data_IF_102485912350
#
_entry.id   IF_102485912350
#
_cell.length_a   1.000
_cell.length_b   1.000
_cell.length_c   1.000
_cell.angle_alpha   90.00
_cell.angle_beta   90.00
_cell.angle_gamma   90.00
#
_symmetry.space_group_name_H-M   'P 1'
#
loop_
_entity.id
_entity.type
_entity.pdbx_description
1 polymer ?
#
# COMPACT_ATOMS: atom_id res chain seq x y z
N UNK A 1 24.77 1.11 4.11
CA UNK A 1 24.83 1.79 3.17
C UNK A 1 24.41 2.13 1.70
N UNK A 2 24.09 2.08 0.55
CA UNK A 2 23.22 2.25 -0.20
C UNK A 2 22.07 2.16 -0.29
N UNK A 3 20.97 1.58 0.67
CA UNK A 3 19.78 2.13 0.83
C UNK A 3 19.63 3.17 1.71
N UNK A 4 20.58 3.28 2.63
CA UNK A 4 20.48 4.40 3.39
C UNK A 4 20.59 5.69 3.04
N UNK A 5 21.23 6.32 2.44
CA UNK A 5 21.87 7.08 0.83
C UNK A 5 20.72 7.50 0.45
N UNK A 6 19.62 6.61 -0.23
CA UNK A 6 18.64 6.94 -1.28
C UNK A 6 17.52 7.85 -0.07
N UNK A 7 17.62 7.29 1.28
CA UNK A 7 16.41 7.68 2.09
C UNK A 7 16.49 8.73 3.02
N UNK A 8 17.69 8.81 3.52
CA UNK A 8 18.54 10.07 4.63
C UNK A 8 18.15 11.45 4.05
N UNK A 9 17.31 12.01 5.15
CA UNK A 9 16.55 13.51 5.35
C UNK A 9 15.84 13.52 4.21
N UNK A 10 14.87 12.36 3.33
CA UNK A 10 14.10 12.77 2.41
C UNK A 10 12.52 12.61 3.62
N UNK A 11 11.98 13.18 2.61
CA UNK A 11 10.20 13.61 3.38
C UNK A 11 9.55 12.36 2.47
N UNK A 12 8.97 11.34 3.37
CA UNK A 12 8.16 10.15 3.39
C UNK A 12 6.87 10.28 3.89
N UNK A 13 5.75 10.97 2.98
CA UNK A 13 4.57 10.38 3.17
C UNK A 13 4.09 8.95 3.04
N UNK A 14 3.37 8.85 4.38
CA UNK A 14 3.27 6.70 4.48
C UNK A 14 1.75 6.60 5.13
N UNK A 15 0.92 6.29 4.46
CA UNK A 15 -0.20 5.98 4.40
C UNK A 15 -0.84 4.71 4.89
N UNK A 16 -1.31 4.17 6.10
CA UNK A 16 -1.43 2.91 6.75
C UNK A 16 -0.82 1.99 7.59
N UNK A 17 0.31 3.36 8.23
CA UNK A 17 1.64 3.34 9.25
C UNK A 17 1.32 2.58 9.95
N UNK A 18 0.17 2.34 10.79
CA UNK A 18 -0.13 1.77 12.06
C UNK A 18 -0.13 0.51 12.49
N UNK A 19 0.24 -0.26 11.07
CA UNK A 19 -0.20 -1.71 11.62
C UNK A 19 0.73 -2.39 9.77
N UNK A 20 1.08 -3.91 10.30
CA UNK A 20 1.69 -4.69 8.94
C UNK A 20 2.70 -3.81 8.44
N UNK A 21 2.72 -3.87 6.77
CA UNK A 21 4.04 -3.13 6.32
C UNK A 21 4.13 -1.42 6.32
N UNK A 22 3.03 -1.34 6.76
CA UNK A 22 3.03 0.26 6.64
C UNK A 22 4.06 0.91 7.79
N UNK A 23 3.83 0.26 9.59
CA UNK A 23 4.58 -0.33 10.37
C UNK A 23 5.80 -0.68 10.42
N UNK A 24 6.56 -1.18 9.39
CA UNK A 24 7.58 -2.32 9.25
C UNK A 24 8.35 -0.80 8.50
N UNK A 25 7.63 -0.44 7.38
CA UNK A 25 8.40 0.58 6.83
C UNK A 25 8.75 1.75 7.42
N UNK A 26 7.71 1.99 8.53
CA UNK A 26 8.21 3.25 9.30
C UNK A 26 9.21 2.67 9.58
N UNK A 27 9.56 1.59 10.84
CA UNK A 27 10.80 1.49 11.20
C UNK A 27 12.15 1.40 10.46
N UNK A 28 12.03 1.15 9.59
CA UNK A 28 13.05 0.41 8.47
C UNK A 28 13.45 2.00 7.63
N UNK A 29 12.60 2.49 7.21
CA UNK A 29 12.41 4.26 6.76
C UNK A 29 13.59 5.19 8.10
N UNK A 30 12.75 4.94 9.12
CA UNK A 30 13.49 5.72 10.03
C UNK A 30 14.54 5.18 10.60
N UNK A 31 15.04 4.40 10.53
CA UNK A 31 16.47 3.60 10.61
C UNK A 31 17.12 3.96 9.22
N UNK A 32 16.62 4.70 8.18
CA UNK A 32 17.56 4.88 7.00
C UNK A 32 17.21 6.51 7.00
N UNK A 33 17.14 7.30 8.19
CA UNK A 33 17.13 8.44 8.49
C UNK A 33 16.62 9.49 7.67
N UNK A 34 15.13 8.95 6.91
CA UNK A 34 14.01 9.57 6.57
C UNK A 34 13.05 10.17 7.83
N UNK A 35 12.16 11.43 6.99
CA UNK A 35 11.43 12.77 7.83
C UNK A 35 10.32 11.31 7.59
N UNK A 36 9.33 10.95 8.54
CA UNK A 36 8.45 10.44 7.82
C UNK A 36 6.75 11.25 8.35
N UNK A 37 5.95 11.62 7.40
CA UNK A 37 4.35 11.64 8.10
C UNK A 37 3.65 10.32 7.94
N UNK A 38 3.65 10.04 8.88
CA UNK A 38 2.61 8.74 9.80
C UNK A 38 1.36 9.16 9.55
N UNK A 39 0.74 8.40 8.69
CA UNK A 39 -0.85 8.46 8.37
C UNK A 39 -2.13 7.33 8.53
N UNK A 40 -2.80 7.43 8.98
CA UNK A 40 -3.58 6.00 8.89
C UNK A 40 -5.11 7.00 10.45
N UNK A 41 -6.00 6.23 10.63
CA UNK A 41 -7.36 6.88 11.24
C UNK A 41 -6.99 6.37 12.48
N UNK A 42 -6.65 5.80 13.26
CA UNK A 42 -5.64 5.54 14.47
C UNK A 42 -4.50 6.61 14.59
N UNK A 43 -4.94 7.51 15.63
CA UNK A 43 -3.67 8.39 15.99
C UNK A 43 -3.36 8.03 17.27
N UNK A 44 -3.41 7.31 18.04
CA UNK A 44 -2.45 6.42 19.29
C UNK A 44 -2.17 5.34 18.85
N UNK A 45 -2.17 4.85 17.83
CA UNK A 45 -1.10 3.75 17.44
C UNK A 45 -0.34 4.40 16.98
N UNK A 46 -0.41 5.63 16.08
CA UNK A 46 0.60 6.57 15.14
C UNK A 46 1.89 7.01 16.57
N UNK A 47 0.80 7.28 17.11
CA UNK A 47 1.55 8.26 18.46
C UNK A 47 3.17 6.88 19.17
N UNK A 48 1.94 5.97 19.53
CA UNK A 48 3.11 4.72 19.84
C UNK A 48 4.06 4.26 18.61
N UNK A 49 3.87 4.02 17.77
CA UNK A 49 4.77 4.14 16.55
C UNK A 49 6.02 4.82 17.05
N UNK A 50 5.16 6.01 16.48
CA UNK A 50 6.44 7.34 16.14
C UNK A 50 7.58 7.17 17.83
N UNK A 51 7.11 7.25 18.68
CA UNK A 51 7.69 6.74 20.02
C UNK A 51 9.01 5.37 19.49
N UNK A 52 8.76 4.99 19.01
CA UNK A 52 9.97 3.47 18.83
C UNK A 52 10.77 3.74 17.77
N UNK A 53 10.51 5.34 16.70
CA UNK A 53 11.51 5.15 15.35
C UNK A 53 12.66 5.73 16.40
N UNK A 54 13.44 5.72 15.52
CA UNK A 54 14.85 7.07 15.72
C UNK A 54 14.35 8.29 15.22
N UNK A 55 15.38 8.94 15.69
CA UNK A 55 14.65 11.03 15.53
C UNK A 55 13.41 10.81 15.58
N UNK A 56 13.10 10.80 16.54
CA UNK A 56 11.59 11.18 16.74
C UNK A 56 10.86 12.61 16.27
N UNK A 57 11.75 13.52 16.37
CA UNK A 57 11.53 14.65 16.74
C UNK A 57 11.19 15.02 15.27
N UNK A 58 11.92 14.33 14.01
CA UNK A 58 11.76 14.30 12.84
C UNK A 58 10.58 14.16 12.18
N UNK A 59 9.87 13.32 12.85
CA UNK A 59 8.14 12.43 12.18
C UNK A 59 7.51 12.91 12.82
N UNK A 60 6.19 13.17 12.12
CA UNK A 60 4.98 13.89 12.63
C UNK A 60 3.87 12.93 12.78
N UNK A 61 2.99 12.76 13.42
CA UNK A 61 1.50 11.69 13.08
C UNK A 61 0.54 13.09 12.63
N UNK A 62 -0.25 12.53 11.48
CA UNK A 62 -1.23 12.72 10.82
C UNK A 62 -2.08 12.47 9.98
N UNK A 63 -3.06 11.89 11.13
CA UNK A 63 -4.43 11.17 11.17
C UNK A 63 -5.28 11.48 9.68
N UNK A 64 -5.33 10.14 9.20
CA UNK A 64 -5.89 10.57 7.64
C UNK A 64 -7.06 9.10 7.29
N UNK A 65 -8.12 9.54 6.96
CA UNK A 65 -9.27 8.72 6.33
C UNK A 65 -9.13 8.79 4.93
N UNK A 66 -8.57 7.66 4.30
CA UNK A 66 -8.81 7.55 2.42
C UNK A 66 -10.24 7.74 1.95
N UNK A 67 -11.25 7.10 3.09
CA UNK A 67 -12.50 7.64 2.74
C UNK A 67 -12.90 8.98 2.37
N UNK A 68 -12.36 10.13 3.10
CA UNK A 68 -12.88 11.44 3.33
C UNK A 68 -11.51 12.88 2.75
N UNK A 69 -11.61 12.47 1.31
CA UNK A 69 -10.48 13.00 0.35
C UNK A 69 -10.93 14.78 0.81
N UNK A 70 -11.64 15.23 1.60
CA UNK A 70 -11.92 16.76 1.88
C UNK A 70 -11.03 17.10 2.93
N UNK A 71 -10.58 16.06 3.67
CA UNK A 71 -9.40 17.21 4.58
C UNK A 71 -7.84 16.98 3.56
N UNK A 72 -8.08 16.48 2.34
CA UNK A 72 -6.40 16.11 1.66
C UNK A 72 -5.59 17.43 1.76
N UNK A 73 -6.60 18.74 1.41
CA UNK A 73 -5.84 19.66 0.88
C UNK A 73 -5.35 20.63 2.37
N UNK A 74 -5.66 20.72 3.26
CA UNK A 74 -5.47 20.82 4.54
C UNK A 74 -4.34 20.32 5.19
N UNK A 75 -4.41 19.01 5.11
CA UNK A 75 -3.22 18.31 5.45
C UNK A 75 -1.91 18.33 4.64
N UNK A 76 -2.39 18.80 3.26
CA UNK A 76 -1.18 18.48 2.61
C UNK A 76 -0.29 20.37 2.54
N UNK A 77 -1.41 21.18 3.06
CA UNK A 77 -0.64 22.42 3.22
C UNK A 77 -0.09 22.29 4.31
N UNK A 78 -0.42 21.60 5.47
CA UNK A 78 0.44 21.36 6.78
C UNK A 78 1.60 20.77 6.44
N UNK A 79 1.50 20.21 5.52
CA UNK A 79 3.20 19.19 5.48
C UNK A 79 3.92 19.75 4.85
N UNK A 80 3.51 20.50 3.77
CA UNK A 80 4.11 21.55 3.02
C UNK A 80 5.15 22.91 3.79
N UNK A 81 4.13 23.34 4.51
CA UNK A 81 4.64 23.98 5.76
C UNK A 81 5.79 23.66 6.52
N UNK A 82 5.55 22.46 6.71
CA UNK A 82 6.72 22.15 7.60
C UNK A 82 7.81 21.43 7.36
N UNK A 83 7.90 21.01 6.11
CA UNK A 83 8.89 20.68 5.25
C UNK A 83 9.35 20.85 4.19
N UNK A 84 8.37 21.85 3.49
CA UNK A 84 8.67 22.71 2.66
C UNK A 84 8.68 21.70 1.24
N UNK A 85 8.89 20.16 1.60
CA UNK A 85 9.11 19.40 0.37
C UNK A 85 8.33 17.77 0.55
N UNK A 86 8.21 16.80 -0.58
CA UNK A 86 7.78 15.82 -0.28
C UNK A 86 8.34 14.56 -1.71
N UNK A 87 9.19 13.66 -0.53
CA UNK A 87 10.29 12.99 -1.77
C UNK A 87 9.36 11.95 -2.05
N UNK A 88 8.72 10.98 -1.36
CA UNK A 88 8.00 9.88 -1.46
C UNK A 88 6.66 9.73 -0.82
N UNK A 89 5.68 9.55 -1.96
CA UNK A 89 4.12 9.41 -1.45
C UNK A 89 4.15 7.93 -1.59
N UNK A 90 3.69 7.09 -0.36
CA UNK A 90 3.77 5.63 0.13
C UNK A 90 2.17 5.21 0.54
N UNK A 91 1.66 5.42 -0.98
CA UNK A 91 0.23 4.52 -1.11
C UNK A 91 0.30 3.11 -0.49
N UNK A 92 0.23 2.61 0.96
CA UNK A 92 0.08 1.60 1.46
C UNK A 92 -0.93 1.77 2.34
N UNK A 93 -2.01 2.41 2.38
CA UNK A 93 -3.28 2.25 3.41
C UNK A 93 -4.67 1.46 2.33
N UNK A 94 -4.90 0.43 2.94
CA UNK A 94 -5.92 0.12 2.52
C UNK A 94 -6.72 -1.04 3.33
N UNK A 95 -7.57 -1.66 2.93
CA UNK A 95 -8.87 -2.37 3.67
C UNK A 95 -8.92 -3.71 2.87
N UNK A 96 -8.63 -5.43 3.18
CA UNK A 96 -9.22 -5.88 2.29
C UNK A 96 -10.94 -6.87 2.53
N UNK A 97 -11.07 -8.03 2.12
CA UNK A 97 -12.60 -8.95 1.98
C UNK A 97 -12.41 -10.18 2.35
N UNK A 98 -13.45 -10.44 2.89
CA UNK A 98 -13.51 -11.96 3.32
C UNK A 98 -15.15 -12.25 3.12
N UNK A 99 -15.72 -12.36 1.64
CA UNK A 99 -16.82 -12.90 1.31
C UNK A 99 -17.27 -13.07 -0.07
N UNK A 100 -18.51 -13.91 -0.53
CA UNK A 100 -18.35 -14.07 -1.83
C UNK A 100 -18.91 -12.84 -2.50
N UNK A 101 -18.80 -12.61 -4.21
CA UNK A 101 -19.34 -11.87 -4.74
C UNK A 101 -20.64 -11.75 -4.86
N UNK A 102 -21.19 -12.66 -4.38
CA UNK A 102 -22.93 -12.58 -4.62
C UNK A 102 -23.68 -11.83 -3.05
N UNK A 103 -22.81 -11.88 -1.91
CA UNK A 103 -23.29 -11.97 -0.55
C UNK A 103 -22.51 -10.54 -0.26
N UNK A 104 -21.83 -10.12 -0.79
CA UNK A 104 -21.02 -9.02 -0.64
C UNK A 104 -22.26 -7.88 -0.37
N UNK A 105 -22.12 -6.83 0.20
CA UNK A 105 -23.30 -5.73 0.23
C UNK A 105 -22.53 -4.80 -0.25
N UNK A 106 -23.23 -3.94 -1.17
CA UNK A 106 -23.30 -2.77 -2.16
C UNK A 106 -22.11 -1.78 -1.01
N UNK A 107 -22.65 -1.69 -0.50
CA UNK A 107 -21.89 -0.88 0.95
C UNK A 107 -20.31 -1.02 1.12
N UNK A 108 -19.93 -2.19 1.56
CA UNK A 108 -18.77 -2.96 0.92
C UNK A 108 -18.04 -2.80 0.01
N UNK A 109 -18.94 -3.78 -1.13
CA UNK A 109 -18.22 -2.59 -2.63
C UNK A 109 -17.55 -1.54 -2.48
N UNK A 110 -18.54 -0.84 -2.19
CA UNK A 110 -18.19 0.81 -2.60
C UNK A 110 -17.05 1.16 -1.69
N UNK A 111 -17.02 0.98 -0.45
CA UNK A 111 -16.12 1.53 1.30
C UNK A 111 -14.67 0.82 0.46
N UNK A 112 -14.83 -0.78 0.06
CA UNK A 112 -13.38 -1.42 -0.77
C UNK A 112 -12.68 -0.17 -1.73
N UNK A 113 -13.30 0.04 -2.71
CA UNK A 113 -12.97 1.08 -3.47
C UNK A 113 -12.76 2.38 -3.22
N UNK A 114 -13.68 3.09 -2.36
CA UNK A 114 -13.29 4.27 -1.88
C UNK A 114 -12.12 4.32 -1.35
N UNK A 115 -11.95 3.41 -0.43
CA UNK A 115 -10.85 3.57 0.48
C UNK A 115 -8.99 3.44 -0.33
N UNK A 116 -9.42 1.86 -1.33
CA UNK A 116 -8.45 1.67 -1.74
C UNK A 116 -7.66 2.05 -3.16
N UNK A 117 -9.05 2.77 -3.77
CA UNK A 117 -8.20 3.38 -5.12
C UNK A 117 -8.80 4.87 -5.37
N UNK A 118 -9.96 5.52 -5.01
CA UNK A 118 -10.28 6.61 -4.78
C UNK A 118 -9.62 7.51 -4.00
N UNK A 119 -9.50 7.07 -2.51
CA UNK A 119 -8.56 8.13 -1.62
C UNK A 119 -7.26 7.81 -1.98
N UNK A 120 -6.55 7.03 -2.17
CA UNK A 120 -5.22 6.49 -3.01
C UNK A 120 -4.93 8.08 -4.28
N UNK A 121 -5.91 7.66 -5.45
CA UNK A 121 -5.83 8.43 -6.61
C UNK A 121 -6.10 9.94 -6.04
N UNK A 122 -6.97 10.00 -5.27
CA UNK A 122 -7.37 11.53 -4.59
C UNK A 122 -6.26 12.36 -4.01
N UNK A 123 -5.38 11.95 -3.24
CA UNK A 123 -4.87 11.66 -2.22
C UNK A 123 -3.33 12.52 -3.16
N UNK A 124 -2.82 11.53 -4.16
CA UNK A 124 -2.07 11.45 -5.53
C UNK A 124 -2.03 12.31 -6.03
N UNK A 125 -3.40 13.37 -6.06
CA UNK A 125 -3.63 14.29 -7.03
C UNK A 125 -3.61 15.72 -6.19
N UNK A 126 -3.70 15.67 -5.12
CA UNK A 126 -2.82 16.08 -4.04
C UNK A 126 -1.64 16.75 -3.74
N UNK A 127 -1.16 15.63 -3.48
CA UNK A 127 0.69 15.82 -3.52
C UNK A 127 1.22 16.06 -4.65
N UNK A 128 1.10 15.44 -5.90
CA UNK A 128 1.60 15.96 -7.56
C UNK A 128 2.05 16.93 -7.23
N UNK A 129 1.77 18.06 -6.71
CA UNK A 129 2.80 19.50 -7.48
C UNK A 129 3.68 19.73 -6.41
N UNK A 130 3.77 18.77 -5.12
CA UNK A 130 4.79 18.41 -4.55
C UNK A 130 5.88 18.16 -5.48
N UNK A 131 5.75 16.66 -5.97
CA UNK A 131 6.24 15.61 -6.11
C UNK A 131 7.15 16.49 -7.21
N UNK A 132 6.33 16.71 -7.96
CA UNK A 132 6.96 17.31 -9.54
C UNK A 132 7.82 18.22 -9.18
N UNK A 133 8.27 19.13 -8.01
CA UNK A 133 9.09 19.85 -7.69
C UNK A 133 9.94 19.52 -6.79
N UNK A 134 9.64 18.15 -6.48
CA UNK A 134 10.57 17.23 -6.04
C UNK A 134 11.88 16.52 -6.85
N UNK A 135 11.08 15.96 -7.71
CA UNK A 135 11.52 14.97 -8.86
C UNK A 135 11.41 13.59 -7.87
N UNK A 136 9.87 13.67 -7.10
CA UNK A 136 9.91 12.77 -6.18
C UNK A 136 9.09 11.75 -6.69
N UNK A 137 8.75 10.37 -5.72
CA UNK A 137 8.41 9.05 -6.06
C UNK A 137 6.99 8.95 -5.45
N UNK A 138 6.50 8.34 -6.27
CA UNK A 138 5.03 7.45 -5.68
C UNK A 138 5.29 6.24 -5.79
N UNK A 139 5.23 5.49 -4.31
CA UNK A 139 4.91 4.17 -3.87
C UNK A 139 3.64 3.57 -4.31
N UNK A 140 2.80 2.55 -4.84
CA UNK A 140 1.76 2.05 -4.41
C UNK A 140 2.01 0.74 -4.03
N UNK A 141 1.50 0.05 -2.90
CA UNK A 141 1.04 -1.43 -2.21
C UNK A 141 -0.09 -1.51 -2.62
N UNK A 142 -0.11 -2.69 -3.84
CA UNK A 142 -0.95 -3.18 -4.29
C UNK A 142 -0.76 -4.62 -4.01
N UNK A 143 -1.55 -5.83 -4.93
CA UNK A 143 -1.04 -7.22 -4.31
C UNK A 143 -1.25 -8.30 -5.20
N UNK A 144 -0.75 -9.04 -5.24
CA UNK A 144 -1.11 -10.14 -6.38
C UNK A 144 -2.25 -10.37 -6.92
N UNK A 145 -3.60 -9.80 -5.62
CA UNK A 145 -4.42 -9.71 -6.17
C UNK A 145 -5.02 -8.54 -6.74
N UNK A 146 -4.03 -7.75 -7.84
CA UNK A 146 -4.14 -6.70 -8.62
C UNK A 146 -4.07 -7.48 -9.91
N UNK A 147 -3.65 -8.64 -10.10
CA UNK A 147 -2.79 -9.24 -11.33
C UNK A 147 -4.13 -10.68 -11.22
N UNK A 148 -4.58 -11.23 -10.38
CA UNK A 148 -5.47 -12.05 -10.72
C UNK A 148 -6.42 -11.92 -9.16
N UNK A 149 -7.85 -12.03 -9.79
CA UNK A 149 -8.55 -12.60 -8.76
C UNK A 149 -8.80 -13.88 -7.82
N UNK A 150 -8.88 -13.73 -6.56
CA UNK A 150 -9.08 -14.68 -5.55
C UNK A 150 -10.55 -14.80 -4.70
N UNK A 151 -10.69 -16.16 -4.05
CA UNK A 151 -12.05 -16.27 -3.90
C UNK A 151 -12.03 -15.23 -2.61
N UNK A 152 -13.20 -15.36 -2.25
CA UNK A 152 -13.91 -14.00 -1.07
C UNK A 152 -13.26 -12.83 -1.16
N UNK A 153 -12.90 -12.55 -2.08
CA UNK A 153 -12.37 -11.00 -2.26
C UNK A 153 -12.05 -9.92 -3.99
N UNK A 154 -13.34 -10.05 -4.57
CA UNK A 154 -13.78 -9.65 -5.78
C UNK A 154 -13.29 -8.09 -5.76
N UNK A 155 -13.66 -7.80 -4.89
CA UNK A 155 -14.19 -6.34 -4.69
C UNK A 155 -12.56 -5.78 -4.22
N UNK A 156 -11.93 -6.20 -3.19
CA UNK A 156 -10.84 -6.02 -2.88
C UNK A 156 -9.57 -6.50 -4.28
N UNK A 157 -9.90 -7.45 -5.12
CA UNK A 157 -9.77 -8.00 -6.18
C UNK A 157 -9.33 -6.47 -7.58
N UNK A 158 -10.80 -6.14 -7.49
CA UNK A 158 -11.16 -5.19 -8.15
C UNK A 158 -10.71 -3.60 -7.88
N UNK A 159 -10.59 -3.39 -6.78
CA UNK A 159 -9.50 -1.98 -6.52
C UNK A 159 -8.08 -2.82 -6.42
N UNK A 160 -7.73 -3.41 -6.55
CA UNK A 160 -6.47 -3.55 -7.01
C UNK A 160 -5.63 -3.63 -8.18
N UNK A 161 -6.74 -4.09 -9.01
CA UNK A 161 -6.11 -4.06 -10.38
C UNK A 161 -7.09 -2.44 -10.92
N UNK A 162 -7.67 -1.89 -10.49
CA UNK A 162 -7.88 -0.08 -10.61
C UNK A 162 -6.26 0.56 -10.60
N UNK A 163 -6.00 0.13 -9.27
CA UNK A 163 -4.33 0.82 -9.19
C UNK A 163 -3.54 0.77 -9.94
N UNK A 164 -3.60 -0.54 -10.99
CA UNK A 164 -2.24 -0.87 -12.08
C UNK A 164 -2.94 0.12 -13.51
N UNK A 165 -3.89 0.08 -13.88
CA UNK A 165 -4.63 0.89 -14.78
C UNK A 165 -4.41 2.32 -14.41
N UNK A 166 -4.64 3.03 -12.84
CA UNK A 166 -4.65 3.90 -13.08
C UNK A 166 -2.86 4.45 -13.08
N UNK A 167 -2.29 4.07 -12.23
CA UNK A 167 -0.72 4.34 -11.60
C UNK A 167 0.16 4.01 -13.05
N UNK A 168 -0.64 3.36 -13.88
CA UNK A 168 0.65 2.63 -14.73
C UNK A 168 0.74 3.55 -15.93
N UNK A 169 -0.89 4.24 -16.10
CA UNK A 169 -1.15 5.85 -16.87
C UNK A 169 -0.28 6.49 -16.20
N UNK A 170 -0.44 7.23 -15.20
CA UNK A 170 0.04 7.96 -14.35
C UNK A 170 1.59 8.32 -15.03
N UNK A 171 2.38 6.97 -14.02
CA UNK A 171 4.03 6.46 -14.79
C UNK A 171 4.01 7.09 -15.99
N UNK A 172 3.68 7.04 -17.34
CA UNK A 172 3.87 7.88 -18.66
C UNK A 172 3.76 9.13 -18.67
N UNK A 173 2.40 9.71 -17.90
CA UNK A 173 1.97 11.55 -18.10
C UNK A 173 3.24 12.51 -16.78
N UNK A 174 3.72 11.18 -15.97
CA UNK A 174 4.44 12.29 -15.17
C UNK A 174 6.14 12.00 -15.40
N UNK A 175 6.46 11.16 -16.46
CA UNK A 175 7.47 10.73 -16.74
C UNK A 175 8.66 12.40 -17.31
N UNK A 176 7.71 13.23 -18.15
CA UNK A 176 8.48 14.48 -18.43
C UNK A 176 9.31 15.00 -17.10
N UNK A 177 7.44 14.70 -15.83
CA UNK A 177 7.85 15.82 -14.62
C UNK A 177 9.13 15.49 -14.04
N UNK A 178 9.48 14.20 -14.35
CA UNK A 178 10.88 13.54 -13.57
C UNK A 178 10.19 12.95 -12.21
N UNK A 179 8.59 12.44 -11.95
CA UNK A 179 8.00 11.95 -10.83
C UNK A 179 7.67 10.44 -10.95
N UNK A 180 8.53 9.70 -10.88
CA UNK A 180 8.29 7.77 -11.14
C UNK A 180 7.71 7.18 -10.05
N UNK A 181 6.51 6.16 -10.38
CA UNK A 181 6.01 5.43 -9.87
C UNK A 181 5.92 3.80 -9.75
N UNK A 182 6.81 3.56 -8.26
CA UNK A 182 6.71 1.94 -8.38
C UNK A 182 5.74 0.93 -7.71
N UNK A 183 4.98 0.36 -8.23
CA UNK A 183 4.36 -0.66 -7.92
C UNK A 183 4.58 -2.15 -7.37
N UNK A 184 3.85 -2.17 -6.00
CA UNK A 184 4.68 -3.24 -5.31
C UNK A 184 3.35 -4.34 -4.97
N UNK A 185 3.39 -5.12 -5.34
CA UNK A 185 2.54 -6.42 -5.62
C UNK A 185 3.19 -7.47 -4.45
N UNK A 186 2.90 -7.48 -3.29
CA UNK A 186 3.39 -8.45 -1.96
C UNK A 186 2.07 -9.61 -2.23
N UNK A 187 2.41 -11.21 -1.80
CA UNK A 187 1.74 -12.35 -2.21
C UNK A 187 1.24 -12.10 -0.83
N UNK A 188 1.30 -13.86 -0.02
CA UNK A 188 0.98 -13.76 1.18
C UNK A 188 2.36 -13.31 2.04
N UNK A 189 2.03 -12.21 3.06
CA UNK A 189 2.83 -11.03 3.54
C UNK A 189 2.27 -11.51 4.76
N UNK A 190 2.95 -12.07 6.37
CA UNK A 190 2.40 -12.38 7.62
C UNK A 190 1.79 -10.96 8.25
N UNK A 191 0.67 -10.14 8.05
CA UNK A 191 0.21 -9.01 8.24
C UNK A 191 -1.58 -9.23 9.11
N UNK A 192 -1.50 -8.28 9.74
CA UNK A 192 -3.25 -8.25 10.21
C UNK A 192 -4.16 -7.86 9.23
N UNK A 193 -3.69 -7.77 8.16
CA UNK A 193 -5.08 -7.87 7.03
C UNK A 193 -6.10 -8.86 7.21
N UNK A 194 -5.98 -9.59 7.29
CA UNK A 194 -7.00 -10.51 6.97
C UNK A 194 -8.19 -10.22 8.14
N UNK A 195 -7.40 -10.35 9.67
CA UNK A 195 -8.22 -9.69 10.78
C UNK A 195 -9.30 -8.71 10.42
N UNK A 196 -8.65 -7.59 10.04
CA UNK A 196 -9.09 -6.24 9.56
C UNK A 196 -10.38 -6.09 8.34
N UNK A 197 -10.36 -7.40 8.09
CA UNK A 197 -10.88 -7.58 6.36
C UNK A 197 -12.33 -7.55 6.82
N UNK A 198 -13.24 -6.31 5.33
CA UNK A 198 -14.37 -6.50 6.08
C UNK A 198 -15.29 -8.03 5.61
N UNK A 199 -16.54 -8.79 6.37
CA UNK A 199 -17.09 -10.00 6.14
C UNK A 199 -18.06 -9.27 5.04
N UNK A 200 -18.62 -9.99 4.18
CA UNK A 200 -20.18 -9.61 3.46
C UNK A 200 -20.98 -8.34 3.73
N UNK A 201 -21.28 -8.79 5.25
CA UNK A 201 -21.79 -7.89 5.53
C UNK A 201 -21.57 -6.33 6.37
N UNK A 202 -20.19 -6.33 6.16
CA UNK A 202 -19.28 -4.91 6.29
C UNK A 202 -19.04 -5.39 7.82
N UNK A 203 -19.14 -5.99 8.52
CA UNK A 203 -18.17 -6.39 9.83
C UNK A 203 -17.10 -6.45 9.50
N UNK A 204 -16.28 -6.16 10.61
CA UNK A 204 -14.77 -6.91 10.89
C UNK A 204 -14.66 -8.80 10.26
N UNK A 205 -13.89 -9.29 9.87
CA UNK A 205 -13.94 -10.59 9.98
C UNK A 205 -13.21 -11.50 10.97
N UNK A 206 -12.18 -10.82 11.86
CA UNK A 206 -11.86 -10.94 12.85
C UNK A 206 -11.07 -11.99 13.46
N UNK A 207 -10.87 -12.67 12.02
CA UNK A 207 -9.82 -14.18 12.04
C UNK A 207 -8.75 -14.12 10.88
N UNK A 208 -7.71 -14.39 11.62
CA UNK A 208 -6.13 -14.55 10.56
C UNK A 208 -6.32 -15.49 10.05
N UNK A 209 -6.46 -15.50 8.48
CA UNK A 209 -6.26 -16.33 7.40
C UNK A 209 -5.11 -17.29 7.61
N UNK A 210 -4.55 -18.78 7.66
CA UNK A 210 -3.99 -19.16 7.64
C UNK A 210 -2.44 -18.90 6.50
N UNK A 211 -3.22 -18.81 5.38
CA UNK A 211 -2.29 -18.60 4.32
C UNK A 211 -1.13 -17.17 4.84
N UNK A 212 -2.17 -16.20 5.73
CA UNK A 212 -1.29 -14.84 6.09
C UNK A 212 -0.63 -15.54 7.34
N UNK A 213 -0.74 -15.97 8.17
CA UNK A 213 -0.68 -16.85 9.24
C UNK A 213 1.44 -17.45 9.14
N UNK A 214 1.12 -18.17 7.79
CA UNK A 214 2.29 -18.89 7.41
C UNK A 214 3.04 -18.47 6.35
N UNK A 215 2.55 -16.96 5.89
CA UNK A 215 3.34 -15.74 4.84
C UNK A 215 4.77 -15.38 5.24
N UNK A 216 5.63 -14.71 4.10
CA UNK A 216 6.18 -14.47 4.43
C UNK A 216 6.50 -13.33 5.28
N UNK A 217 7.50 -13.15 6.46
CA UNK A 217 8.03 -12.27 7.39
C UNK A 217 8.02 -10.58 6.87
N UNK A 218 6.98 -9.92 7.74
CA UNK A 218 6.99 -8.68 6.80
C UNK A 218 8.04 -8.11 7.00
N UNK A 219 9.06 -8.49 7.50
CA UNK A 219 10.54 -7.49 7.57
C UNK A 219 11.34 -7.83 6.22
N UNK A 220 10.89 -9.12 5.76
CA UNK A 220 11.38 -8.96 4.22
C UNK A 220 11.44 -8.79 3.53
N UNK A 221 9.32 -8.85 3.35
CA UNK A 221 8.70 -8.07 2.58
C UNK A 221 9.49 -6.88 2.13
N UNK A 222 9.35 -5.94 3.58
CA UNK A 222 9.85 -4.21 3.79
C UNK A 222 11.17 -4.04 2.74
N UNK A 223 12.41 -5.15 2.89
CA UNK A 223 13.49 -4.83 2.99
C UNK A 223 13.52 -4.81 1.22
N UNK A 224 12.89 -6.58 0.71
CA UNK A 224 12.46 -6.42 -0.79
C UNK A 224 12.20 -4.81 -1.39
N UNK A 225 10.96 -4.11 -1.06
CA UNK A 225 10.27 -3.34 -1.06
C UNK A 225 11.30 -2.13 -1.19
N UNK A 226 11.75 -1.66 -0.46
CA UNK A 226 12.90 -0.53 0.02
C UNK A 226 13.70 -0.77 -1.32
N UNK A 227 14.56 -1.97 -1.76
CA UNK A 227 15.24 -1.96 -2.58
C UNK A 227 14.89 -1.84 -3.95
N UNK A 228 13.90 -1.99 -4.27
CA UNK A 228 13.16 -1.59 -5.43
C UNK A 228 12.93 -0.16 -5.21
N UNK A 229 12.35 0.28 -4.64
CA UNK A 229 12.04 1.86 -4.59
C UNK A 229 13.23 2.69 -4.56
N UNK A 230 14.46 2.25 -4.24
CA UNK A 230 15.80 2.93 -4.27
C UNK A 230 16.13 2.60 -5.89
N UNK A 231 15.83 1.49 -6.84
CA UNK A 231 16.11 1.51 -8.05
C UNK A 231 14.46 1.33 -8.73
N UNK A 232 14.21 2.26 -8.17
CA UNK A 232 13.08 3.59 -9.43
C UNK A 232 12.39 2.08 -9.99
N UNK A 233 12.13 0.74 -9.59
CA UNK A 233 11.43 -0.08 -10.44
C UNK A 233 10.07 0.03 -11.00
N UNK A 234 9.72 -0.14 -11.81
CA UNK A 234 8.41 0.05 -12.11
C UNK A 234 7.19 -0.70 -11.40
N UNK A 235 7.49 -2.06 -11.49
CA UNK A 235 6.98 -3.46 -10.63
C UNK A 235 7.71 -4.07 -10.33
N UNK A 236 7.32 -4.67 -8.98
CA UNK A 236 7.94 -5.76 -8.21
C UNK A 236 6.98 -6.32 -7.37
N UNK A 237 7.09 -7.66 -7.52
CA UNK A 237 6.70 -9.22 -7.14
C UNK A 237 7.29 -9.30 -5.63
N UNK A 238 6.31 -9.28 -4.79
CA UNK A 238 7.24 -9.76 -3.40
C UNK A 238 6.27 -11.08 -2.59
N UNK A 239 6.85 -12.10 -2.42
CA UNK A 239 6.50 -13.29 -2.13
C UNK A 239 7.25 -14.74 -2.13
N UNK A 240 6.82 -15.25 -1.71
CA UNK A 240 7.09 -17.18 -1.52
C UNK A 240 6.85 -17.58 -2.86
N UNK A 241 6.08 -18.90 -3.46
CA UNK A 241 6.36 -19.47 -4.46
C UNK A 241 4.72 -18.71 -5.22
N UNK A 242 3.92 -18.31 -4.40
CA UNK A 242 2.92 -17.81 -4.70
C UNK A 242 2.53 -16.53 -6.02
N UNK A 243 3.83 -16.15 -6.11
CA UNK A 243 4.19 -15.03 -7.33
C UNK A 243 4.06 -15.31 -8.00
N UNK A 244 4.31 -16.49 -8.53
CA UNK A 244 4.48 -17.41 -9.56
C UNK A 244 3.55 -17.58 -10.59
N UNK A 245 2.46 -17.24 -10.19
CA UNK A 245 0.90 -17.26 -10.47
C UNK A 245 1.01 -16.43 -11.33
N UNK A 246 1.39 -15.02 -10.84
CA UNK A 246 1.04 -13.82 -12.04
C UNK A 246 1.36 -14.67 -13.39
N UNK A 247 3.05 -14.85 -13.57
CA UNK A 247 3.81 -15.53 -14.90
C UNK A 247 2.92 -16.36 -15.19
N UNK A 248 2.16 -17.27 -14.40
CA UNK A 248 1.42 -18.59 -14.69
C UNK A 248 0.28 -17.88 -15.62
N UNK A 249 -0.35 -17.24 -14.93
CA UNK A 249 -1.94 -16.63 -15.76
C UNK A 249 -1.40 -15.89 -17.09
N UNK A 250 -0.18 -15.41 -17.10
CA UNK A 250 -0.40 -14.75 -17.88
C UNK A 250 0.34 -15.40 -19.47
N UNK A 251 1.40 -16.73 -19.22
CA UNK A 251 1.95 -17.32 -20.21
C UNK A 251 1.33 -18.61 -20.42
N UNK A 252 0.70 -19.16 -19.29
CA UNK A 252 -0.64 -20.52 -19.36
C UNK A 252 -1.77 -20.18 -18.59
N UNK A 253 -2.49 -19.32 -19.53
CA UNK A 253 -3.98 -19.32 -18.67
C UNK A 253 -5.14 -20.84 -18.05
N UNK A 254 -4.90 -21.49 -19.30
CA UNK A 254 -5.60 -22.72 -18.90
C UNK A 254 -5.26 -23.59 -17.45
N UNK A 255 -3.71 -23.63 -17.52
CA UNK A 255 -2.92 -24.50 -16.54
C UNK A 255 -3.32 -23.60 -14.66
N UNK A 256 -3.31 -22.01 -15.05
CA UNK A 256 -3.68 -20.85 -14.01
C UNK A 256 -4.91 -21.43 -13.92
N UNK A 257 -5.57 -21.50 -14.41
CA UNK A 257 -7.37 -21.58 -13.25
C UNK A 257 -7.39 -23.42 -13.08
N UNK A 258 -6.82 -24.33 -13.85
CA UNK A 258 -6.62 -25.73 -12.81
C UNK A 258 -6.14 -25.48 -11.18
N UNK A 259 -5.00 -24.49 -11.73
CA UNK A 259 -4.21 -24.22 -10.34
C UNK A 259 -4.70 -23.93 -9.04
N UNK A 260 -5.26 -22.55 -9.21
CA UNK A 260 -6.37 -21.20 -8.77
C UNK A 260 -7.48 -22.14 -8.28
N UNK A 261 -8.26 -22.76 -8.74
CA UNK A 261 -9.14 -23.63 -8.19
C UNK A 261 -9.33 -24.36 -7.38
N UNK A 262 -7.99 -24.87 -7.02
CA UNK A 262 -7.74 -25.78 -6.27
C UNK A 262 -7.41 -25.40 -4.45
N UNK A 263 -6.98 -23.74 -4.76
CA UNK A 263 -6.94 -22.85 -3.72
C UNK A 263 -8.14 -22.13 -2.80
N UNK A 264 -9.84 -22.92 -3.45
CA UNK A 264 -10.55 -22.64 -2.48
C UNK A 264 -10.45 -22.62 -0.95
N UNK A 265 -11.05 -21.81 -0.31
CA UNK A 265 -10.95 -21.67 1.20
C UNK A 265 -11.71 -22.48 1.79
N UNK A 266 -12.51 -23.25 1.21
CA UNK A 266 -13.46 -24.31 1.59
C UNK A 266 -12.55 -26.13 1.07
#
# INVERSE_FOLDING_TARGET
MELENNFEGKVVWLTGASSGIGKELSIQLSSYGAKLILSSRNEQLLNELKLTLQNTAEHIVLPLDLSDASSFPEKFKYVTEKYGQIDFLIQNGGISQRGTASESSEEVVRKIMEVNFFGNVLLTKTVLPALRKSKGQIVVVSSIAGKFGFFLRSSYSASKHALHGYYESLALEEESNGVSVTMVCPGKINTPISTNALAADGNKHGSMDHNQETGMPVSICVSQLLKAVAKQKREVLIGNKEIKAVTLKRLLPRLFWRVIRKQSPT
#
